data_IF_835648248980
#
_entry.id   IF_835648248980
#
_cell.length_a   1.000
_cell.length_b   1.000
_cell.length_c   1.000
_cell.angle_alpha   90.00
_cell.angle_beta   90.00
_cell.angle_gamma   90.00
#
_symmetry.space_group_name_H-M   'P 1'
#
loop_
_entity.id
_entity.type
_entity.pdbx_description
1 polymer ?
#
# COMPACT_ATOMS: atom_id res chain seq x y z
N UNK A 1 -18.55 37.39 -1.89
CA UNK A 1 -18.93 36.32 -2.85
C UNK A 1 -19.81 35.09 -1.64
N UNK A 2 -19.29 34.82 -0.62
CA UNK A 2 -20.09 33.98 -0.14
C UNK A 2 -21.79 33.74 0.13
N UNK A 3 -22.06 34.78 0.26
CA UNK A 3 -23.92 35.18 0.84
C UNK A 3 -24.47 35.24 -0.47
N UNK A 4 -23.92 35.39 -1.40
CA UNK A 4 -24.60 35.69 -2.97
C UNK A 4 -24.95 33.88 -3.48
N UNK A 5 -24.17 33.09 -3.65
CA UNK A 5 -24.28 31.78 -3.38
C UNK A 5 -25.46 31.18 -2.97
N UNK A 6 -25.80 31.53 -1.17
CA UNK A 6 -26.10 31.10 -0.29
C UNK A 6 -27.64 31.49 -0.60
N UNK A 7 -28.30 32.86 -0.88
CA UNK A 7 -29.13 33.50 -1.62
C UNK A 7 -29.93 32.52 -2.59
N UNK A 8 -29.06 32.05 -3.57
CA UNK A 8 -29.44 31.51 -4.69
C UNK A 8 -29.30 29.80 -4.23
N UNK A 9 -28.98 29.25 -3.53
CA UNK A 9 -29.29 28.07 -2.80
C UNK A 9 -30.69 28.25 -2.11
N UNK A 10 -31.28 28.90 -1.82
CA UNK A 10 -32.27 29.11 -0.99
C UNK A 10 -33.66 29.16 -2.07
N UNK A 11 -33.45 30.41 -3.06
CA UNK A 11 -33.99 30.75 -4.02
C UNK A 11 -34.81 29.06 -4.95
N UNK A 12 -33.83 28.13 -5.34
CA UNK A 12 -33.85 27.05 -5.87
C UNK A 12 -34.80 26.00 -5.23
N UNK A 13 -34.37 26.04 -3.67
CA UNK A 13 -35.11 25.12 -3.03
C UNK A 13 -36.68 25.17 -2.82
N UNK A 14 -36.97 27.09 -2.89
CA UNK A 14 -38.41 27.86 -2.68
C UNK A 14 -39.05 27.41 -3.99
N UNK A 15 -38.61 27.31 -5.25
CA UNK A 15 -39.01 27.50 -6.69
C UNK A 15 -39.29 26.27 -6.76
N UNK A 16 -38.73 24.38 -6.04
CA UNK A 16 -39.18 23.49 -6.24
C UNK A 16 -40.08 22.95 -5.18
N UNK A 17 -40.83 23.82 -4.56
CA UNK A 17 -41.34 23.56 -3.43
C UNK A 17 -42.82 24.22 -4.25
N UNK A 18 -43.87 23.31 -4.95
CA UNK A 18 -45.05 23.27 -5.35
C UNK A 18 -45.93 24.51 -4.99
N UNK A 19 -46.54 25.19 -5.86
CA UNK A 19 -47.41 26.47 -5.17
C UNK A 19 -48.03 26.41 -3.99
N UNK A 20 -48.40 26.61 -3.36
CA UNK A 20 -48.45 26.58 -1.92
C UNK A 20 -50.34 27.11 -1.37
N UNK A 21 -50.77 26.16 -1.43
CA UNK A 21 -52.19 26.44 -1.12
C UNK A 21 -53.03 26.46 0.05
N UNK A 22 -53.41 28.02 0.26
CA UNK A 22 -54.20 28.50 1.47
C UNK A 22 -55.20 27.87 1.89
N UNK A 23 -55.83 27.36 3.37
CA UNK A 23 -56.78 26.86 3.90
C UNK A 23 -58.09 27.84 3.73
N UNK A 24 -58.36 28.81 2.76
CA UNK A 24 -59.61 29.72 3.11
C UNK A 24 -60.43 29.80 2.11
N UNK A 25 -59.32 28.68 0.67
CA UNK A 25 -60.72 29.23 -0.99
C UNK A 25 -61.53 27.75 -0.54
N UNK A 26 -63.07 28.12 -1.01
CA UNK A 26 -64.06 26.79 -1.09
C UNK A 26 -64.76 27.25 -2.62
N UNK A 27 -64.90 26.64 -3.76
CA UNK A 27 -65.47 25.94 -4.67
C UNK A 27 -65.55 26.91 -5.52
N UNK A 28 -65.61 26.53 -6.55
CA UNK A 28 -66.18 27.29 -8.13
C UNK A 28 -66.06 26.61 -9.46
N UNK A 29 -66.83 25.40 -9.61
CA UNK A 29 -67.20 25.01 -11.34
C UNK A 29 -66.02 25.11 -12.23
N UNK A 30 -66.15 23.95 -12.82
CA UNK A 30 -66.73 23.85 -14.39
C UNK A 30 -66.97 22.05 -14.81
N UNK A 31 -68.00 21.99 -14.99
CA UNK A 31 -68.64 20.91 -15.54
C UNK A 31 -68.62 20.15 -17.13
N UNK A 32 -69.42 18.57 -16.75
CA UNK A 32 -70.18 18.14 -18.07
C UNK A 32 -69.30 16.88 -18.57
N UNK A 33 -70.11 15.57 -18.62
CA UNK A 33 -71.22 15.45 -18.84
C UNK A 33 -71.76 13.94 -18.73
N UNK A 34 -73.11 14.04 -17.87
CA UNK A 34 -73.50 12.50 -17.67
C UNK A 34 -73.91 11.43 -19.02
N UNK A 35 -74.60 10.40 -18.63
CA UNK A 35 -75.98 10.28 -18.56
C UNK A 35 -76.29 8.45 -18.39
N UNK A 36 -77.37 7.74 -17.76
CA UNK A 36 -77.72 7.20 -16.29
C UNK A 36 -78.37 5.93 -16.46
N UNK A 37 -78.84 5.57 -15.03
CA UNK A 37 -79.82 4.72 -14.96
C UNK A 37 -79.98 4.67 -13.28
N UNK A 38 -81.76 4.70 -12.97
CA UNK A 38 -81.93 4.63 -11.28
C UNK A 38 -82.31 3.60 -10.96
N UNK A 39 -83.29 2.80 -9.82
CA UNK A 39 -83.13 3.60 -8.23
C UNK A 39 -83.44 2.00 -7.71
N UNK A 40 -82.79 1.63 -6.70
CA UNK A 40 -83.28 1.33 -5.52
C UNK A 40 -83.38 1.42 -4.01
N UNK A 41 -83.86 0.95 -2.84
CA UNK A 41 -84.68 1.87 -1.80
C UNK A 41 -82.93 1.59 -1.03
N UNK A 42 -83.61 2.79 0.34
CA UNK A 42 -82.62 3.20 1.24
C UNK A 42 -82.35 2.48 2.71
N UNK A 43 -82.06 1.18 2.64
CA UNK A 43 -81.90 0.93 4.24
C UNK A 43 -80.94 1.71 4.91
N UNK A 44 -81.68 1.67 6.43
CA UNK A 44 -80.97 2.46 7.63
C UNK A 44 -79.47 1.96 7.88
N UNK A 45 -78.64 3.02 8.42
CA UNK A 45 -77.22 3.26 8.70
C UNK A 45 -76.95 1.33 9.57
N UNK A 46 -76.07 1.04 9.72
CA UNK A 46 -75.40 -0.14 10.47
C UNK A 46 -74.41 0.46 11.25
N UNK A 47 -74.90 0.97 12.83
CA UNK A 47 -73.36 1.41 13.44
C UNK A 47 -72.01 0.85 13.11
N UNK A 48 -71.27 0.99 13.78
CA UNK A 48 -70.04 0.59 13.56
C UNK A 48 -69.59 -0.90 14.07
N UNK A 49 -68.99 -1.77 13.14
CA UNK A 49 -68.90 -3.45 13.70
C UNK A 49 -67.96 -3.05 15.18
N UNK A 50 -68.03 -4.54 15.67
CA UNK A 50 -67.58 -4.71 16.95
C UNK A 50 -65.67 -4.49 16.57
N UNK A 51 -65.12 -5.15 15.17
CA UNK A 51 -63.89 -5.25 14.85
C UNK A 51 -63.68 -3.08 14.71
N UNK A 52 -64.62 -2.62 14.15
CA UNK A 52 -63.89 -1.57 14.09
C UNK A 52 -63.93 0.00 15.26
N UNK A 53 -64.75 -0.71 16.41
CA UNK A 53 -64.44 -0.16 17.82
C UNK A 53 -63.72 -0.86 18.58
N UNK A 54 -63.21 -2.24 18.23
CA UNK A 54 -61.89 -2.48 19.09
C UNK A 54 -60.65 -1.94 18.54
N UNK A 55 -60.47 -2.23 17.41
CA UNK A 55 -59.41 -0.83 16.47
C UNK A 55 -59.67 0.61 16.92
N UNK A 56 -60.83 1.28 16.66
CA UNK A 56 -60.90 2.01 17.09
C UNK A 56 -60.42 2.33 18.71
N UNK A 57 -60.80 1.39 20.09
CA UNK A 57 -59.97 1.41 21.03
C UNK A 57 -58.40 1.52 21.16
N UNK A 58 -58.08 0.41 20.43
CA UNK A 58 -57.10 -0.05 20.37
C UNK A 58 -55.88 1.08 19.64
N UNK A 59 -56.32 1.63 18.67
CA UNK A 59 -55.61 3.10 18.39
C UNK A 59 -55.71 4.17 19.55
N UNK A 60 -56.68 4.12 19.89
CA UNK A 60 -56.90 5.48 21.31
C UNK A 60 -55.66 4.95 22.22
N UNK A 61 -55.70 3.93 22.52
CA UNK A 61 -54.66 2.72 23.30
C UNK A 61 -52.93 3.29 23.13
N UNK A 62 -53.02 3.22 22.04
CA UNK A 62 -51.35 3.68 21.47
C UNK A 62 -51.58 5.36 21.26
N UNK A 63 -52.37 6.09 21.05
CA UNK A 63 -52.09 7.50 21.51
C UNK A 63 -52.16 7.94 23.02
N UNK A 64 -52.90 7.42 23.67
CA UNK A 64 -52.54 7.50 25.09
C UNK A 64 -51.32 6.98 25.69
N UNK A 65 -50.48 6.04 25.24
CA UNK A 65 -49.30 5.67 25.44
C UNK A 65 -48.21 6.47 25.35
N UNK A 66 -48.58 7.16 24.07
CA UNK A 66 -47.51 8.21 23.22
C UNK A 66 -47.11 9.57 24.08
N UNK A 67 -48.76 10.16 25.21
CA UNK A 67 -48.88 11.81 25.14
C UNK A 67 -47.95 11.55 26.96
N UNK A 68 -47.20 10.39 27.76
CA UNK A 68 -46.22 10.96 28.59
C UNK A 68 -44.89 10.69 28.42
N UNK A 69 -44.31 11.16 27.26
CA UNK A 69 -43.27 11.27 26.99
C UNK A 69 -42.50 12.62 26.65
N UNK A 70 -41.48 13.16 27.57
CA UNK A 70 -41.50 14.61 26.84
C UNK A 70 -40.40 14.46 26.20
N UNK A 71 -40.38 15.38 24.71
CA UNK A 71 -39.74 15.19 22.99
C UNK A 71 -38.38 15.85 23.76
N UNK A 72 -37.15 15.36 24.06
CA UNK A 72 -35.64 15.83 24.01
C UNK A 72 -35.67 14.69 22.57
N UNK A 73 -34.23 15.33 22.16
CA UNK A 73 -33.93 14.85 20.90
C UNK A 73 -32.93 13.87 21.10
N UNK A 74 -33.27 12.92 20.22
CA UNK A 74 -33.02 11.40 20.39
C UNK A 74 -31.13 10.95 20.36
N UNK A 75 -30.49 11.13 21.08
CA UNK A 75 -29.22 11.11 20.57
C UNK A 75 -28.65 9.34 20.46
N UNK A 76 -27.87 9.42 19.31
CA UNK A 76 -27.13 8.34 19.08
C UNK A 76 -26.82 7.45 19.65
N UNK A 77 -26.24 7.68 21.17
CA UNK A 77 -25.99 6.94 22.37
C UNK A 77 -27.19 6.40 23.07
N UNK A 78 -28.77 6.90 22.42
CA UNK A 78 -29.61 5.96 23.04
C UNK A 78 -30.12 4.49 22.11
N UNK A 79 -30.10 4.83 20.86
CA UNK A 79 -30.18 3.84 20.25
C UNK A 79 -28.64 2.57 19.98
N UNK A 80 -27.76 3.03 20.03
CA UNK A 80 -26.28 2.35 20.54
C UNK A 80 -26.65 1.47 21.86
N UNK A 81 -26.90 1.92 22.82
CA UNK A 81 -27.28 1.38 24.12
C UNK A 81 -28.28 0.32 24.06
N UNK A 82 -29.43 0.75 23.07
CA UNK A 82 -30.62 -0.29 23.09
C UNK A 82 -29.81 -1.18 22.36
N UNK A 83 -29.44 -1.38 21.28
CA UNK A 83 -28.79 -2.13 20.65
C UNK A 83 -27.80 -2.91 20.87
N UNK A 84 -27.01 -2.54 21.38
CA UNK A 84 -25.85 -3.05 22.85
C UNK A 84 -26.69 -4.22 23.58
N UNK A 85 -27.96 -3.55 24.62
CA UNK A 85 -28.55 -4.54 25.29
C UNK A 85 -29.31 -5.43 24.65
N UNK A 86 -29.99 -5.34 23.77
CA UNK A 86 -30.68 -6.31 23.19
C UNK A 86 -29.52 -7.52 22.66
N UNK A 87 -28.69 -7.54 21.79
CA UNK A 87 -27.83 -8.53 21.34
C UNK A 87 -26.98 -9.37 22.54
N UNK A 88 -26.81 -8.33 23.90
CA UNK A 88 -26.48 -9.09 25.50
C UNK A 88 -27.62 -10.02 25.79
N UNK A 89 -28.75 -9.63 25.55
CA UNK A 89 -30.32 -10.24 25.47
C UNK A 89 -30.00 -11.16 25.17
N UNK A 90 -29.76 -11.56 23.63
CA UNK A 90 -29.57 -12.10 22.58
C UNK A 90 -28.81 -13.04 23.03
N UNK A 91 -27.65 -12.60 23.42
CA UNK A 91 -26.35 -13.75 24.21
C UNK A 91 -26.69 -14.44 25.37
N UNK A 92 -27.71 -13.67 26.40
CA UNK A 92 -27.81 -14.60 27.23
C UNK A 92 -28.83 -15.78 27.33
N UNK A 93 -29.66 -15.65 26.08
CA UNK A 93 -31.06 -16.39 25.58
C UNK A 93 -30.53 -17.75 25.05
N UNK A 94 -29.17 -17.46 24.63
CA UNK A 94 -28.23 -18.59 23.78
C UNK A 94 -27.25 -19.12 24.30
N UNK A 95 -27.16 -19.12 26.10
CA UNK A 95 -25.86 -19.36 26.28
C UNK A 95 -26.21 -19.66 27.53
N UNK A 96 -25.73 -20.80 28.79
CA UNK A 96 -26.07 -21.56 29.85
C UNK A 96 -25.10 -22.85 29.32
N UNK A 97 -23.91 -23.30 29.25
CA UNK A 97 -23.30 -24.51 29.90
C UNK A 97 -21.61 -23.38 30.08
N UNK A 98 -21.38 -23.31 31.45
CA UNK A 98 -20.23 -22.98 31.94
C UNK A 98 -19.19 -23.55 31.92
N UNK A 99 -17.71 -23.32 31.52
CA UNK A 99 -16.60 -23.55 31.65
C UNK A 99 -15.93 -23.48 33.00
N UNK A 100 -15.19 -24.42 32.98
CA UNK A 100 -13.85 -24.35 34.78
C UNK A 100 -12.89 -24.12 33.28
N UNK A 101 -11.46 -23.50 33.40
CA UNK A 101 -10.48 -23.34 32.60
C UNK A 101 -9.85 -24.39 32.78
N UNK A 102 -8.07 -24.34 32.12
CA UNK A 102 -6.95 -24.28 33.02
C UNK A 102 -6.13 -23.74 32.07
N UNK A 103 -5.00 -22.77 32.60
CA UNK A 103 -4.07 -22.32 32.09
C UNK A 103 -3.04 -23.21 30.83
N UNK A 104 -2.72 -23.25 30.00
CA UNK A 104 -1.55 -23.69 29.60
C UNK A 104 -0.79 -23.12 28.12
N UNK A 105 -0.14 -21.97 28.29
CA UNK A 105 0.78 -21.21 27.09
C UNK A 105 1.32 -22.25 26.70
N UNK A 106 0.77 -22.62 25.29
CA UNK A 106 1.42 -23.52 24.22
C UNK A 106 2.30 -22.59 23.37
N UNK A 107 3.86 -22.59 23.64
CA UNK A 107 4.28 -22.44 22.72
C UNK A 107 3.78 -22.44 20.77
N UNK A 108 3.91 -21.54 20.19
CA UNK A 108 3.75 -21.84 18.50
C UNK A 108 5.04 -22.85 18.23
N UNK A 109 4.43 -23.99 17.98
CA UNK A 109 5.17 -24.93 17.21
C UNK A 109 5.38 -24.56 15.94
N UNK A 110 6.71 -23.89 15.16
CA UNK A 110 6.93 -23.81 14.14
C UNK A 110 6.37 -25.33 13.45
N UNK A 111 5.26 -25.34 12.97
CA UNK A 111 4.67 -26.69 11.89
C UNK A 111 4.29 -25.74 11.15
N UNK A 112 5.21 -25.05 10.63
CA UNK A 112 5.02 -24.29 9.06
C UNK A 112 5.60 -24.54 7.91
N UNK A 113 4.83 -24.94 7.54
CA UNK A 113 5.07 -25.12 5.74
C UNK A 113 5.88 -25.94 5.25
N UNK A 114 5.28 -27.42 5.07
CA UNK A 114 5.87 -28.20 3.53
C UNK A 114 5.95 -27.66 2.17
N UNK A 115 4.59 -26.91 1.79
CA UNK A 115 4.55 -26.56 0.52
C UNK A 115 4.43 -25.56 0.73
N UNK A 116 5.62 -24.32 0.90
CA UNK A 116 5.98 -22.53 0.26
C UNK A 116 5.91 -22.54 -1.10
N UNK A 117 5.03 -21.68 -1.72
CA UNK A 117 5.15 -21.37 -3.25
C UNK A 117 7.03 -20.40 -3.67
N UNK A 118 7.64 -19.99 -2.21
CA UNK A 118 8.81 -19.26 -2.56
C UNK A 118 9.52 -19.47 -1.46
N UNK A 119 10.58 -20.33 -1.52
CA UNK A 119 11.56 -20.59 -0.30
C UNK A 119 11.87 -19.45 0.48
N UNK A 120 11.67 -17.63 -0.04
CA UNK A 120 12.00 -17.19 0.33
C UNK A 120 12.00 -15.65 -0.62
N UNK A 121 12.54 -14.27 0.31
CA UNK A 121 12.24 -12.90 -0.86
C UNK A 121 13.99 -12.80 -0.70
N UNK A 122 14.63 -12.37 -1.76
CA UNK A 122 15.86 -12.50 -2.05
C UNK A 122 16.19 -11.44 -2.44
N UNK A 123 17.45 -11.05 -2.47
CA UNK A 123 18.24 -9.40 -3.25
C UNK A 123 19.48 -9.13 -3.52
N UNK A 124 19.76 -8.63 -4.41
CA UNK A 124 21.08 -8.88 -5.35
C UNK A 124 21.56 -7.37 -4.39
N UNK A 125 23.16 -7.59 -4.14
CA UNK A 125 23.99 -6.65 -3.59
C UNK A 125 24.77 -5.80 -5.08
N UNK A 126 24.55 -4.37 -5.28
CA UNK A 126 24.92 -3.85 -6.28
C UNK A 126 26.42 -3.89 -6.48
N UNK A 127 27.13 -4.20 -5.98
CA UNK A 127 28.77 -4.22 -5.48
C UNK A 127 29.04 -5.68 -5.54
N UNK A 128 29.08 -6.64 -5.00
CA UNK A 128 29.12 -7.82 -5.12
C UNK A 128 28.84 -8.63 -6.03
N UNK A 129 27.30 -8.15 -6.88
CA UNK A 129 26.42 -9.45 -7.28
C UNK A 129 25.79 -10.03 -6.55
N UNK A 130 26.31 -10.91 -4.92
CA UNK A 130 25.93 -11.98 -4.08
C UNK A 130 24.20 -11.44 -4.06
N UNK A 131 23.56 -12.75 -4.45
CA UNK A 131 22.19 -12.68 -4.03
C UNK A 131 21.68 -13.12 -2.61
N UNK A 132 21.56 -12.43 -1.93
CA UNK A 132 21.00 -12.15 -0.05
C UNK A 132 19.56 -12.44 0.21
N UNK A 133 19.25 -13.05 1.65
CA UNK A 133 18.41 -13.29 2.38
C UNK A 133 18.08 -11.38 3.29
N UNK A 134 17.05 -11.70 3.56
CA UNK A 134 16.48 -9.67 3.95
C UNK A 134 17.13 -9.56 5.12
N UNK A 135 17.48 -10.19 6.08
CA UNK A 135 19.21 -9.70 7.18
C UNK A 135 20.03 -9.85 6.88
N UNK A 136 20.66 -10.68 5.71
CA UNK A 136 21.96 -10.51 5.46
C UNK A 136 22.15 -9.11 5.01
N UNK A 137 21.49 -8.40 4.42
CA UNK A 137 21.95 -7.50 3.00
C UNK A 137 22.40 -6.09 3.72
N UNK A 138 21.96 -6.18 4.94
CA UNK A 138 22.75 -4.61 5.65
C UNK A 138 24.21 -4.92 5.98
N UNK A 139 24.24 -6.18 6.24
CA UNK A 139 25.78 -6.49 6.68
C UNK A 139 26.70 -6.48 5.54
N UNK A 140 25.80 -7.29 4.33
CA UNK A 140 26.61 -7.70 3.57
C UNK A 140 26.85 -6.42 2.26
N UNK A 141 26.42 -5.11 2.39
CA UNK A 141 26.16 -4.46 2.04
C UNK A 141 27.39 -3.13 2.64
N UNK A 142 27.59 -3.23 4.14
CA UNK A 142 28.48 -2.95 4.52
C UNK A 142 30.09 -3.07 4.72
N UNK A 143 29.95 -4.48 4.26
CA UNK A 143 31.19 -5.54 4.37
C UNK A 143 31.35 -5.33 2.64
N UNK A 144 30.39 -5.05 1.95
CA UNK A 144 31.14 -4.63 0.51
C UNK A 144 31.76 -2.59 0.57
N UNK A 145 31.16 -1.98 0.69
CA UNK A 145 31.75 -0.62 1.19
C UNK A 145 33.19 -0.78 1.67
N UNK A 146 33.29 -1.53 3.46
CA UNK A 146 34.06 -1.66 3.76
C UNK A 146 35.60 -2.22 2.78
N UNK A 147 35.14 -3.31 1.96
CA UNK A 147 35.98 -4.04 0.99
C UNK A 147 36.75 -2.90 0.01
N UNK A 148 35.76 -2.10 -0.81
CA UNK A 148 35.94 -1.24 -1.27
C UNK A 148 37.11 0.44 -1.08
N UNK A 149 37.23 0.31 0.32
CA UNK A 149 38.41 1.39 0.82
C UNK A 149 39.31 1.09 0.31
N UNK A 150 39.70 -0.34 0.11
CA UNK A 150 41.43 -0.42 -0.31
C UNK A 150 41.67 -0.21 -1.74
N UNK A 151 40.83 -0.01 -2.25
CA UNK A 151 40.49 0.38 -3.58
C UNK A 151 40.05 1.62 -4.48
N UNK A 152 39.88 2.09 -3.76
CA UNK A 152 39.33 3.74 -3.79
C UNK A 152 38.29 3.91 -2.33
N UNK A 153 39.35 4.56 -1.49
CA UNK A 153 39.01 5.05 -0.55
C UNK A 153 37.58 6.38 -0.74
N UNK A 154 37.94 7.52 -1.43
CA UNK A 154 36.91 8.37 -1.52
C UNK A 154 35.70 8.27 -1.32
N UNK A 155 35.47 7.03 -2.80
CA UNK A 155 33.92 6.81 -2.92
C UNK A 155 33.48 5.43 -2.43
N UNK A 156 34.55 4.82 -1.64
CA UNK A 156 33.90 4.23 -0.20
C UNK A 156 33.00 4.79 0.99
N UNK A 157 33.97 5.91 1.03
CA UNK A 157 33.59 7.06 2.08
C UNK A 157 32.15 7.57 1.56
N UNK A 158 32.15 8.38 0.52
CA UNK A 158 30.67 8.87 0.43
C UNK A 158 29.75 7.33 -0.38
N UNK A 159 29.80 6.58 -0.20
CA UNK A 159 28.88 5.42 -0.16
C UNK A 159 28.54 5.14 1.52
N UNK A 160 29.61 5.05 2.05
CA UNK A 160 29.38 4.77 3.88
C UNK A 160 28.17 5.99 4.14
N UNK A 161 28.79 7.29 3.86
CA UNK A 161 28.08 8.25 4.11
C UNK A 161 26.55 8.06 3.88
N UNK A 162 26.58 7.89 2.42
CA UNK A 162 25.12 8.08 1.82
C UNK A 162 24.07 6.80 2.44
N UNK A 163 24.97 5.81 2.53
CA UNK A 163 24.36 4.17 3.15
C UNK A 163 23.70 3.53 4.34
N UNK A 164 24.74 4.06 5.34
CA UNK A 164 24.88 3.74 6.89
C UNK A 164 23.67 4.80 7.88
N UNK A 165 23.42 5.90 6.90
CA UNK A 165 22.58 6.89 7.56
C UNK A 165 21.29 6.98 7.40
N UNK A 166 20.68 7.15 8.29
CA UNK A 166 19.18 6.46 8.02
C UNK A 166 18.10 7.72 7.67
N UNK A 167 19.05 8.98 8.53
CA UNK A 167 18.36 10.23 8.27
C UNK A 167 18.97 10.29 7.17
N UNK A 168 18.17 11.10 5.98
CA UNK A 168 18.48 11.74 4.69
C UNK A 168 18.88 13.19 4.86
N UNK A 169 17.78 14.04 4.98
CA UNK A 169 17.90 15.17 5.94
C UNK A 169 18.75 15.65 6.70
N UNK A 170 19.34 14.87 7.56
CA UNK A 170 20.86 15.00 7.80
C UNK A 170 21.85 15.26 6.98
N UNK A 171 21.95 13.60 6.37
CA UNK A 171 22.74 13.23 5.55
C UNK A 171 23.15 14.69 4.12
N UNK A 172 21.97 14.62 3.44
CA UNK A 172 21.83 16.06 2.95
C UNK A 172 22.54 17.38 3.92
N UNK A 173 22.29 17.58 4.84
CA UNK A 173 22.75 19.26 5.58
C UNK A 173 23.81 18.80 5.55
N UNK A 174 24.30 17.51 6.38
CA UNK A 174 25.78 17.24 6.16
C UNK A 174 27.16 17.68 4.93
N UNK A 175 25.93 16.74 3.55
CA UNK A 175 26.61 17.12 2.72
C UNK A 175 26.63 18.27 1.69
N UNK A 176 25.77 19.27 2.14
CA UNK A 176 25.98 20.61 2.10
C UNK A 176 26.68 21.57 2.56
N UNK A 177 26.98 21.00 3.93
CA UNK A 177 28.01 21.68 4.54
C UNK A 177 29.50 21.70 4.33
N UNK A 178 29.87 19.79 3.76
CA UNK A 178 31.07 19.67 3.33
C UNK A 178 31.26 20.32 1.96
N UNK A 179 30.47 20.13 1.03
CA UNK A 179 30.39 21.22 -0.03
C UNK A 179 30.72 22.43 0.20
N UNK A 180 30.00 23.05 0.97
CA UNK A 180 30.85 24.08 1.42
C UNK A 180 31.98 24.90 1.95
N UNK A 181 32.41 23.63 2.49
CA UNK A 181 33.81 23.85 2.71
C UNK A 181 34.84 23.42 2.24
N UNK A 182 35.01 22.73 0.82
CA UNK A 182 35.03 22.63 -0.07
C UNK A 182 35.50 23.75 -1.54
N UNK A 183 34.15 24.26 -1.58
CA UNK A 183 33.92 25.45 -2.37
C UNK A 183 35.04 26.59 -1.43
N UNK A 184 34.83 26.82 -0.23
CA UNK A 184 35.70 27.91 0.24
C UNK A 184 37.39 27.69 0.09
N UNK A 185 37.59 26.63 0.15
CA UNK A 185 39.22 26.12 -0.07
C UNK A 185 39.08 26.04 -1.53
N UNK A 186 38.26 26.23 -2.60
CA UNK A 186 38.75 26.07 -3.75
C UNK A 186 38.49 27.63 -4.67
N UNK A 187 37.96 28.52 -3.71
CA UNK A 187 37.67 29.66 -4.15
C UNK A 187 38.63 30.70 -3.84
N UNK A 188 38.81 30.48 -2.71
CA UNK A 188 40.67 31.25 -1.78
C UNK A 188 41.54 30.30 -1.51
N UNK A 189 42.32 29.70 -2.16
CA UNK A 189 43.29 28.76 -1.82
C UNK A 189 44.11 29.44 -1.15
N UNK A 190 44.66 30.45 -1.37
CA UNK A 190 45.92 31.28 -0.45
C UNK A 190 45.70 31.26 0.98
N UNK A 191 44.06 31.07 0.94
CA UNK A 191 43.63 31.65 2.71
C UNK A 191 43.75 30.06 3.44
N UNK A 192 44.88 30.32 4.64
CA UNK A 192 45.25 29.60 5.49
C UNK A 192 44.08 28.95 6.19
N UNK A 193 43.21 30.12 6.79
CA UNK A 193 41.78 30.05 7.87
C UNK A 193 41.02 28.92 7.31
N UNK A 194 40.69 28.02 5.77
CA UNK A 194 40.30 28.03 5.40
C UNK A 194 40.55 26.81 5.33
N UNK A 195 41.79 26.07 5.38
CA UNK A 195 42.60 24.65 5.15
C UNK A 195 42.61 24.37 6.70
N UNK A 196 41.62 25.12 7.65
CA UNK A 196 42.10 23.98 9.21
C UNK A 196 40.62 24.33 9.52
N UNK A 197 39.91 23.43 9.70
CA UNK A 197 38.81 23.02 10.24
C UNK A 197 38.27 22.63 11.71
N UNK A 198 38.07 23.36 12.49
CA UNK A 198 37.84 22.93 14.23
C UNK A 198 36.91 22.02 14.48
N UNK A 199 37.37 20.68 14.98
CA UNK A 199 36.12 19.89 15.48
C UNK A 199 35.48 20.21 16.10
N UNK A 200 35.57 20.88 17.32
CA UNK A 200 34.92 21.43 18.59
C UNK A 200 33.86 22.41 18.03
N UNK A 201 33.95 22.92 16.50
CA UNK A 201 32.89 24.12 16.17
C UNK A 201 31.41 23.00 16.48
N UNK A 202 30.50 23.72 17.13
CA UNK A 202 28.73 23.35 17.12
C UNK A 202 28.42 23.24 15.87
N UNK A 203 28.48 23.55 14.52
CA UNK A 203 28.42 23.43 13.16
C UNK A 203 28.98 22.28 12.55
N UNK A 204 29.90 21.81 12.89
CA UNK A 204 30.97 20.91 12.30
C UNK A 204 30.67 19.41 13.18
N UNK A 205 30.46 19.67 14.63
CA UNK A 205 29.56 18.11 15.36
C UNK A 205 28.49 18.14 15.42
N UNK A 206 27.25 19.12 15.13
CA UNK A 206 26.03 18.76 15.07
C UNK A 206 25.68 18.14 13.48
N UNK A 207 26.54 18.37 12.27
CA UNK A 207 25.90 18.31 11.29
C UNK A 207 26.93 17.31 10.71
N UNK A 208 28.51 16.82 10.99
CA UNK A 208 29.48 16.07 10.15
C UNK A 208 29.55 15.22 11.24
N UNK A 209 29.88 15.05 12.62
CA UNK A 209 30.46 14.70 13.44
C UNK A 209 29.42 13.39 13.80
N UNK A 210 28.40 13.38 13.38
CA UNK A 210 27.14 12.84 13.86
C UNK A 210 26.81 11.59 12.61
N UNK A 211 27.52 12.19 11.72
CA UNK A 211 26.98 11.11 10.46
C UNK A 211 28.43 9.90 10.15
N UNK A 212 28.10 9.04 9.69
CA UNK A 212 29.20 7.69 9.80
C UNK A 212 29.70 8.05 8.46
N UNK A 213 31.04 7.90 8.64
CA UNK A 213 31.37 7.92 6.91
C UNK A 213 32.73 9.12 6.66
N UNK A 214 32.04 10.29 7.47
CA UNK A 214 32.38 11.45 7.04
C UNK A 214 34.05 11.87 7.67
N UNK A 215 34.90 11.40 8.54
CA UNK A 215 35.62 11.74 8.79
C UNK A 215 36.54 10.49 7.72
N UNK A 216 36.59 9.38 7.62
CA UNK A 216 36.94 8.73 6.71
C UNK A 216 37.04 9.41 4.92
N UNK A 217 36.21 9.90 5.09
CA UNK A 217 36.25 10.63 3.74
C UNK A 217 37.42 12.28 3.49
N UNK A 218 37.05 13.06 4.63
CA UNK A 218 37.67 13.85 5.53
C UNK A 218 39.51 13.71 5.24
N UNK A 219 40.05 11.76 5.34
CA UNK A 219 41.34 11.30 5.47
C UNK A 219 41.49 11.20 3.97
N UNK A 220 40.29 10.91 3.19
CA UNK A 220 40.78 10.09 2.04
C UNK A 220 40.84 10.94 1.28
N UNK A 221 40.13 12.15 1.17
CA UNK A 221 40.85 13.89 0.45
C UNK A 221 41.92 14.29 0.65
N UNK A 222 42.52 13.78 1.88
CA UNK A 222 43.82 14.43 2.14
C UNK A 222 43.86 15.45 3.45
N UNK A 223 42.71 15.61 4.49
CA UNK A 223 42.55 16.27 5.56
C UNK A 223 43.37 15.15 6.28
N UNK A 224 44.36 15.93 7.52
CA UNK A 224 44.83 15.04 8.67
C UNK A 224 44.66 15.35 9.59
N UNK A 225 43.97 15.08 10.75
CA UNK A 225 43.76 15.32 12.33
C UNK A 225 45.29 15.62 12.70
N UNK A 226 45.46 16.89 13.04
CA UNK A 226 46.22 17.88 13.76
C UNK A 226 45.81 18.21 15.43
N UNK A 227 46.82 17.98 16.67
CA UNK A 227 46.36 18.56 17.90
C UNK A 227 47.17 20.30 17.45
N UNK A 228 46.15 21.39 17.23
CA UNK A 228 46.96 22.51 17.69
C UNK A 228 46.49 23.26 18.74
N UNK A 229 47.44 24.01 19.34
CA UNK A 229 47.67 24.70 20.97
C UNK A 229 46.77 25.86 20.25
N UNK A 230 45.54 26.57 21.25
CA UNK A 230 44.85 27.51 20.92
C UNK A 230 44.91 28.60 21.87
N UNK A 231 45.34 29.89 21.08
CA UNK A 231 45.30 30.74 22.60
C UNK A 231 44.33 30.94 23.07
N UNK A 232 44.69 30.79 24.86
CA UNK A 232 43.20 30.95 25.75
C UNK A 232 43.00 29.49 26.21
N UNK A 233 43.83 28.42 25.96
CA UNK A 233 43.38 27.10 26.40
C UNK A 233 44.77 25.76 26.48
N UNK A 234 44.93 25.23 28.07
CA UNK A 234 45.86 24.43 28.37
C UNK A 234 46.05 23.51 27.90
N UNK A 235 44.27 22.63 26.72
CA UNK A 235 44.38 21.50 26.43
C UNK A 235 44.60 21.78 24.24
N UNK A 236 45.34 21.24 24.36
CA UNK A 236 45.72 20.91 22.70
C UNK A 236 44.05 20.32 22.28
N UNK A 237 43.73 21.26 20.66
CA UNK A 237 42.37 21.37 19.98
C UNK A 237 42.51 20.36 19.14
N UNK A 238 42.26 19.38 18.30
CA UNK A 238 41.85 18.79 17.56
C UNK A 238 41.17 19.46 16.21
N UNK A 239 42.36 19.35 15.59
CA UNK A 239 41.71 20.22 13.92
C UNK A 239 42.28 19.31 12.54
N UNK A 240 41.50 19.33 11.66
CA UNK A 240 41.27 18.71 10.20
C UNK A 240 42.24 19.94 9.92
N UNK A 241 43.31 19.54 8.92
CA UNK A 241 44.02 20.06 7.91
C UNK A 241 44.48 19.84 7.00
N UNK A 242 43.97 20.32 5.74
CA UNK A 242 44.70 20.05 4.19
C UNK A 242 46.20 19.56 4.29
N UNK A 243 46.22 18.67 3.82
CA UNK A 243 48.06 18.37 3.57
C UNK A 243 48.04 19.39 2.35
N UNK A 244 49.62 19.79 1.93
CA UNK A 244 50.02 20.37 1.13
C UNK A 244 49.95 19.70 0.05
N UNK A 245 49.87 18.23 -0.43
CA UNK A 245 50.24 17.47 -1.58
C UNK A 245 48.44 18.16 -1.84
N UNK A 246 47.77 18.08 -1.53
CA UNK A 246 46.23 18.03 -1.98
C UNK A 246 45.87 19.64 -2.21
N UNK A 247 46.39 20.71 -1.72
CA UNK A 247 46.64 21.89 -1.82
C UNK A 247 47.09 22.04 -3.51
N UNK A 248 48.39 21.15 -4.03
CA UNK A 248 48.59 21.27 -5.69
C UNK A 248 47.55 20.37 -6.56
N UNK A 249 46.30 19.62 -5.89
CA UNK A 249 45.56 19.15 -6.93
C UNK A 249 44.38 19.70 -6.54
N UNK A 250 44.01 21.35 -6.57
CA UNK A 250 42.53 21.69 -6.61
C UNK A 250 41.73 21.18 -7.23
N UNK A 251 41.68 20.78 -8.29
CA UNK A 251 40.72 20.50 -9.42
C UNK A 251 40.20 18.86 -8.91
N UNK A 252 40.96 18.41 -8.33
CA UNK A 252 40.40 16.92 -7.39
C UNK A 252 39.80 17.14 -6.22
N UNK A 253 39.51 17.83 -5.44
CA UNK A 253 38.40 18.30 -4.15
C UNK A 253 37.49 18.54 -5.19
N UNK A 254 37.52 19.58 -6.21
CA UNK A 254 35.80 19.80 -7.14
C UNK A 254 35.71 18.50 -7.45
N UNK A 255 36.09 17.23 -7.84
CA UNK A 255 35.54 16.13 -8.51
C UNK A 255 34.81 15.72 -7.16
N UNK A 256 35.57 15.62 -5.79
CA UNK A 256 35.28 14.92 -5.41
C UNK A 256 34.14 15.09 -4.45
N UNK A 257 33.99 16.47 -4.33
CA UNK A 257 32.63 17.40 -4.30
C UNK A 257 31.63 16.66 -4.93
N UNK A 258 31.73 17.05 -6.73
CA UNK A 258 31.10 16.90 -7.71
C UNK A 258 30.38 14.80 -7.16
N UNK A 259 31.03 14.41 -6.75
CA UNK A 259 30.64 12.68 -6.39
C UNK A 259 30.04 12.92 -5.24
N UNK A 260 30.36 13.64 -4.48
CA UNK A 260 29.87 13.51 -3.07
C UNK A 260 28.08 13.67 -3.36
N UNK A 261 28.14 14.50 -3.70
CA UNK A 261 26.85 15.71 -4.39
C UNK A 261 25.51 14.54 -5.26
N UNK A 262 26.68 13.56 -6.19
CA UNK A 262 26.18 13.24 -7.18
C UNK A 262 25.57 11.90 -6.98
N UNK A 263 26.36 11.42 -5.94
CA UNK A 263 26.37 10.21 -5.17
C UNK A 263 24.62 9.25 -4.92
N UNK A 264 23.98 8.30 -4.66
CA UNK A 264 23.08 7.74 -4.45
C UNK A 264 23.13 6.87 -3.29
N UNK A 265 22.29 6.61 -2.38
CA UNK A 265 22.54 5.25 -1.32
C UNK A 265 22.43 4.07 -2.10
N UNK A 266 23.83 3.50 -2.09
CA UNK A 266 23.67 1.83 -2.28
C UNK A 266 22.55 0.91 -1.94
N UNK A 267 21.64 0.74 -2.15
CA UNK A 267 20.32 -0.47 -2.08
C UNK A 267 20.79 -1.86 -2.48
N UNK A 268 20.20 -2.92 -2.02
CA UNK A 268 20.28 -3.85 -2.25
C UNK A 268 19.05 -3.99 -3.25
N UNK A 269 18.95 -4.74 -4.17
CA UNK A 269 18.06 -4.53 -5.59
C UNK A 269 16.96 -5.75 -4.77
N UNK A 270 15.77 -5.79 -5.34
CA UNK A 270 14.70 -7.24 -5.09
C UNK A 270 15.56 -8.16 -5.83
N UNK A 271 16.04 -9.33 -5.87
CA UNK A 271 15.99 -10.16 -6.81
C UNK A 271 15.03 -10.81 -7.10
N UNK A 272 14.60 -10.76 -8.37
CA UNK A 272 13.31 -11.35 -9.10
C UNK A 272 13.12 -12.73 -8.46
N UNK A 273 14.11 -13.56 -8.78
CA UNK A 273 14.14 -14.75 -8.81
C UNK A 273 13.26 -15.51 -10.07
N UNK A 274 13.57 -14.75 -10.92
CA UNK A 274 13.40 -15.58 -12.42
C UNK A 274 12.64 -17.27 -12.82
N UNK A 275 11.30 -17.64 -12.28
CA UNK A 275 11.62 -19.17 -12.62
C UNK A 275 10.46 -19.59 -13.12
N UNK A 276 11.03 -20.62 -14.18
CA UNK A 276 10.11 -20.88 -15.42
C UNK A 276 9.22 -22.09 -14.79
N UNK A 277 7.99 -22.79 -14.42
CA UNK A 277 7.19 -23.84 -13.95
C UNK A 277 6.33 -24.13 -15.13
N UNK A 278 6.23 -25.56 -15.10
CA UNK A 278 5.68 -26.09 -16.32
C UNK A 278 4.05 -26.77 -15.54
N UNK A 279 3.36 -26.63 -15.94
CA UNK A 279 1.97 -26.93 -15.01
C UNK A 279 1.99 -28.31 -14.88
N UNK A 280 2.05 -29.43 -13.84
CA UNK A 280 1.64 -30.28 -13.69
C UNK A 280 0.27 -30.91 -14.40
N UNK A 281 0.13 -32.01 -15.32
CA UNK A 281 -1.35 -32.31 -14.84
C UNK A 281 -2.29 -33.14 -14.25
N UNK A 282 -1.42 -33.29 -13.18
CA UNK A 282 -1.91 -33.83 -11.80
C UNK A 282 -2.88 -32.80 -10.87
N UNK A 283 -2.20 -31.30 -11.09
CA UNK A 283 -3.48 -30.16 -10.53
C UNK A 283 -4.68 -30.12 -11.18
N UNK A 284 -5.02 -31.10 -12.06
CA UNK A 284 -6.57 -31.00 -12.80
C UNK A 284 -7.00 -31.89 -11.92
N UNK A 285 -6.61 -32.89 -11.45
CA UNK A 285 -7.45 -34.65 -10.76
C UNK A 285 -7.57 -33.99 -9.00
N UNK A 286 -8.82 -33.15 -8.99
CA UNK A 286 -9.56 -33.02 -7.38
C UNK A 286 -10.34 -34.15 -7.76
N UNK A 287 -10.67 -35.75 -6.85
CA UNK A 287 -10.96 -36.49 -6.78
C UNK A 287 -11.05 -36.22 -4.71
N UNK A 288 -11.92 -35.25 -4.66
CA UNK A 288 -12.64 -35.06 -2.93
C UNK A 288 -13.84 -36.25 -2.59
N UNK A 289 -13.43 -36.88 -1.42
CA UNK A 289 -14.44 -37.50 -0.92
C UNK A 289 -16.32 -36.84 -0.43
N UNK A 290 -17.06 -37.74 -0.17
CA UNK A 290 -18.30 -36.61 -0.26
C UNK A 290 -18.35 -35.93 0.75
N UNK A 291 -17.83 -36.87 2.20
CA UNK A 291 -18.02 -35.97 3.06
C UNK A 291 -17.47 -34.24 2.92
N UNK A 292 -16.37 -34.10 2.55
CA UNK A 292 -16.46 -32.67 2.31
C UNK A 292 -16.97 -31.57 1.92
N UNK A 293 -18.23 -31.96 1.31
CA UNK A 293 -19.46 -31.51 0.76
C UNK A 293 -20.12 -31.26 2.15
N UNK A 294 -20.07 -31.94 3.07
CA UNK A 294 -21.20 -31.52 4.34
C UNK A 294 -20.59 -30.94 5.36
N UNK A 295 -21.45 -29.74 5.65
CA UNK A 295 -21.46 -28.83 6.03
C UNK A 295 -21.37 -29.35 7.81
N UNK A 296 -20.37 -28.76 8.56
CA UNK A 296 -20.14 -29.39 9.76
C UNK A 296 -20.99 -28.18 11.03
N UNK A 297 -21.58 -28.59 12.06
CA UNK A 297 -21.90 -27.59 12.60
C UNK A 297 -21.25 -26.21 13.73
N UNK A 298 -20.09 -26.38 13.15
CA UNK A 298 -19.34 -25.49 13.29
C UNK A 298 -18.83 -24.78 12.71
N UNK A 299 -18.69 -24.96 11.21
CA UNK A 299 -18.96 -24.22 9.86
C UNK A 299 -20.30 -23.30 10.01
N UNK A 300 -21.34 -23.84 10.35
CA UNK A 300 -22.43 -23.16 10.23
C UNK A 300 -22.50 -21.79 11.06
N UNK A 301 -22.09 -22.64 12.36
CA UNK A 301 -21.60 -21.64 13.55
C UNK A 301 -20.90 -20.29 12.91
N UNK A 302 -19.85 -20.56 12.48
CA UNK A 302 -18.46 -19.67 11.96
C UNK A 302 -19.57 -18.54 11.00
N UNK A 303 -20.38 -19.39 10.17
CA UNK A 303 -20.51 -18.74 8.96
C UNK A 303 -21.62 -17.83 9.71
N UNK A 304 -22.66 -17.80 10.84
CA UNK A 304 -23.46 -17.24 11.21
C UNK A 304 -22.79 -16.08 11.97
N UNK A 305 -21.37 -16.45 12.44
CA UNK A 305 -20.73 -15.24 13.20
C UNK A 305 -20.53 -14.14 12.14
N UNK A 306 -19.74 -14.51 11.13
CA UNK A 306 -19.23 -14.15 9.82
C UNK A 306 -20.21 -13.19 9.25
N UNK A 307 -21.73 -13.33 9.13
CA UNK A 307 -22.90 -12.52 8.49
C UNK A 307 -23.34 -11.30 10.24
N UNK A 308 -23.91 -12.05 10.86
CA UNK A 308 -23.33 -11.26 12.43
C UNK A 308 -22.82 -10.03 11.82
N UNK A 309 -21.22 -10.34 11.96
CA UNK A 309 -20.15 -9.45 12.28
C UNK A 309 -20.45 -8.05 10.47
N UNK A 310 -20.79 -9.38 9.53
CA UNK A 310 -21.02 -8.36 8.27
C UNK A 310 -21.85 -7.32 8.76
N UNK A 311 -23.11 -7.37 9.01
CA UNK A 311 -24.61 -6.59 9.56
C UNK A 311 -24.28 -5.68 10.02
N UNK A 312 -23.12 -6.04 11.59
CA UNK A 312 -22.64 -4.92 12.51
C UNK A 312 -21.83 -3.73 11.79
N UNK A 313 -20.98 -4.45 10.83
CA UNK A 313 -19.85 -3.28 9.65
C UNK A 313 -20.83 -2.46 9.18
N UNK A 314 -22.15 -3.10 8.79
CA UNK A 314 -22.73 -2.73 7.13
C UNK A 314 -23.64 -1.26 8.73
N UNK A 315 -23.84 -1.98 9.25
CA UNK A 315 -24.96 -0.99 10.99
C UNK A 315 -24.07 -0.11 11.42
N UNK A 316 -22.90 0.48 11.36
CA UNK A 316 -21.86 1.16 12.02
C UNK A 316 -21.83 1.64 10.83
N UNK A 317 -22.33 3.01 11.21
CA UNK A 317 -21.93 4.73 10.66
C UNK A 317 -20.48 4.66 10.51
N UNK A 318 -19.35 4.20 9.32
CA UNK A 318 -18.26 4.37 9.05
C UNK A 318 -17.85 5.97 8.84
N UNK A 319 -17.13 6.66 9.64
CA UNK A 319 -16.56 7.99 9.28
C UNK A 319 -15.64 8.02 7.68
N UNK A 320 -14.75 9.15 7.25
CA UNK A 320 -14.62 9.24 5.66
C UNK A 320 -13.16 8.52 6.26
N UNK A 321 -12.80 9.00 7.50
CA UNK A 321 -11.51 8.76 8.22
C UNK A 321 -11.54 7.47 8.55
N UNK A 322 -12.10 6.29 8.94
CA UNK A 322 -12.17 5.27 9.16
C UNK A 322 -12.17 4.49 7.99
N UNK A 323 -13.00 4.67 6.82
CA UNK A 323 -12.49 4.21 5.40
C UNK A 323 -11.46 3.96 4.71
N UNK A 324 -10.71 5.42 4.61
CA UNK A 324 -9.49 5.59 4.26
C UNK A 324 -8.07 4.74 4.65
N UNK A 325 -8.06 4.85 6.72
CA UNK A 325 -7.52 4.26 7.29
C UNK A 325 -7.36 2.80 6.97
N UNK A 326 -8.63 2.03 6.91
CA UNK A 326 -8.71 0.68 6.82
C UNK A 326 -8.23 0.29 4.80
N UNK A 327 -8.59 1.14 4.08
CA UNK A 327 -7.94 1.08 2.73
C UNK A 327 -6.61 1.43 2.95
N UNK A 328 -5.77 2.42 3.25
CA UNK A 328 -4.58 2.50 3.48
C UNK A 328 -3.71 1.40 4.59
N UNK A 329 -4.81 0.46 5.55
CA UNK A 329 -3.96 -0.58 5.91
C UNK A 329 -4.38 -1.68 5.07
N UNK A 330 -5.02 -1.71 4.05
CA UNK A 330 -5.12 -3.03 3.59
C UNK A 330 -3.57 -2.72 2.15
N UNK A 331 -3.55 -1.41 1.28
CA UNK A 331 -2.48 -1.33 0.90
C UNK A 331 -0.62 -1.14 1.18
N UNK A 332 -1.14 -1.51 2.74
CA UNK A 332 0.26 -1.50 3.56
C UNK A 332 0.28 -2.85 4.16
N UNK A 333 -0.43 -3.93 3.81
CA UNK A 333 -0.69 -4.89 4.58
C UNK A 333 0.15 -5.94 4.18
N UNK A 334 0.59 -5.87 2.72
CA UNK A 334 2.15 -6.69 1.93
C UNK A 334 2.75 -5.57 1.52
N UNK A 335 4.12 -6.25 1.89
CA UNK A 335 5.40 -5.53 1.23
C UNK A 335 5.90 -6.21 -0.53
N UNK A 336 5.22 -6.88 -0.42
CA UNK A 336 6.15 -8.00 -1.35
C UNK A 336 4.89 -8.74 -2.44
N UNK A 337 4.55 -8.81 -3.60
CA UNK A 337 4.15 -9.70 -4.26
C UNK A 337 4.76 -10.63 -5.44
N UNK A 338 3.85 -11.99 -5.18
CA UNK A 338 4.17 -12.97 -6.42
C UNK A 338 3.68 -12.90 -6.97
N UNK A 339 3.88 -12.45 -8.62
CA UNK A 339 3.33 -12.50 -9.60
C UNK A 339 3.84 -14.07 -10.42
N UNK A 340 2.66 -14.81 -11.19
CA UNK A 340 3.04 -15.89 -12.41
C UNK A 340 2.46 -14.80 -13.72
N UNK A 341 3.02 -15.12 -14.39
CA UNK A 341 2.24 -14.85 -15.75
C UNK A 341 2.65 -15.99 -16.66
N UNK A 342 1.03 -16.22 -17.11
CA UNK A 342 1.26 -17.74 -17.78
C UNK A 342 1.36 -17.26 -19.62
N UNK A 343 2.17 -18.23 -20.07
CA UNK A 343 2.62 -18.22 -21.78
C UNK A 343 1.66 -18.85 -22.11
N UNK A 344 1.44 -18.30 -23.62
CA UNK A 344 0.47 -19.31 -24.57
C UNK A 344 1.07 -20.73 -24.85
N UNK A 345 2.44 -20.97 -24.68
CA UNK A 345 3.19 -22.11 -24.83
C UNK A 345 2.57 -23.10 -23.15
N UNK A 346 1.80 -22.75 -22.47
CA UNK A 346 1.05 -23.23 -21.49
C UNK A 346 2.38 -22.49 -19.99
N UNK A 347 3.58 -22.17 -20.15
CA UNK A 347 4.83 -21.91 -19.11
C UNK A 347 4.46 -21.38 -18.15
N UNK A 348 4.43 -21.22 -17.21
CA UNK A 348 4.61 -20.27 -15.66
C UNK A 348 5.42 -19.28 -15.75
N UNK A 349 5.76 -18.09 -16.03
CA UNK A 349 7.02 -17.08 -15.49
C UNK A 349 6.74 -16.97 -14.07
N UNK A 350 7.12 -17.25 -13.21
CA UNK A 350 7.12 -16.71 -11.89
C UNK A 350 8.08 -15.52 -11.30
N UNK A 351 7.96 -14.57 -10.98
CA UNK A 351 8.76 -13.22 -10.16
C UNK A 351 8.15 -12.71 -8.76
N UNK A 352 9.28 -12.40 -8.09
CA UNK A 352 8.81 -11.65 -6.75
C UNK A 352 9.14 -10.15 -6.93
N UNK A 353 8.22 -9.48 -6.78
CA UNK A 353 8.07 -8.26 -6.66
C UNK A 353 7.37 -7.30 -5.26
N UNK A 354 7.79 -5.90 -5.19
CA UNK A 354 7.32 -5.28 -4.36
C UNK A 354 5.71 -4.69 -4.30
N UNK A 355 4.91 -4.55 -3.30
CA UNK A 355 3.76 -4.11 -3.60
C UNK A 355 3.38 -3.09 -4.12
N UNK A 356 4.56 -2.20 -4.20
CA UNK A 356 4.10 -0.61 -4.80
C UNK A 356 5.17 -0.78 -5.79
N UNK A 357 5.53 -1.73 -6.84
CA UNK A 357 6.09 -1.45 -8.05
C UNK A 357 5.37 -1.06 -8.81
N UNK A 358 6.15 -0.34 -9.99
CA UNK A 358 5.12 -0.24 -11.21
C UNK A 358 4.67 -1.36 -12.12
N UNK A 359 4.07 -1.18 -12.91
CA UNK A 359 3.44 -1.80 -13.57
C UNK A 359 5.04 -1.97 -15.10
N UNK A 360 5.25 -0.76 -15.33
CA UNK A 360 6.71 -0.76 -16.04
C UNK A 360 7.88 -2.32 -16.04
N UNK A 361 7.80 -2.59 -14.30
CA UNK A 361 8.64 -3.39 -13.75
C UNK A 361 8.59 -4.65 -14.24
N UNK A 362 6.89 -5.02 -14.21
CA UNK A 362 6.78 -6.30 -14.61
C UNK A 362 6.57 -6.06 -16.28
N UNK A 363 6.55 -5.51 -16.88
CA UNK A 363 6.61 -5.03 -18.71
C UNK A 363 7.84 -5.54 -18.99
N UNK A 364 8.85 -4.74 -18.47
CA UNK A 364 10.47 -5.09 -18.01
C UNK A 364 10.76 -6.20 -18.29
N UNK A 365 10.57 -6.84 -17.12
CA UNK A 365 10.42 -8.58 -16.52
C UNK A 365 10.42 -9.24 -17.00
N UNK A 366 9.00 -9.27 -18.25
CA UNK A 366 8.24 -10.31 -19.08
C UNK A 366 9.29 -9.94 -20.38
N UNK A 367 9.35 -8.61 -20.95
CA UNK A 367 10.24 -8.56 -21.97
C UNK A 367 11.78 -9.44 -22.09
N UNK A 368 12.46 -9.01 -21.00
CA UNK A 368 13.56 -9.73 -20.52
C UNK A 368 13.86 -11.40 -21.08
N UNK A 369 12.82 -11.70 -20.18
CA UNK A 369 12.14 -13.34 -20.57
C UNK A 369 11.75 -13.94 -21.92
N UNK A 370 11.33 -12.91 -23.02
CA UNK A 370 10.98 -13.85 -24.37
C UNK A 370 12.29 -13.45 -25.01
N UNK A 371 11.91 -14.54 -26.27
CA UNK A 371 13.00 -14.23 -27.26
C UNK A 371 12.82 -12.89 -27.65
N UNK A 372 11.93 -12.46 -28.14
CA UNK A 372 12.00 -11.00 -28.91
C UNK A 372 11.13 -9.98 -28.34
N UNK A 373 12.45 -9.29 -27.83
CA UNK A 373 12.18 -8.09 -26.67
C UNK A 373 11.14 -7.09 -27.09
N UNK A 374 11.32 -7.13 -28.68
CA UNK A 374 10.64 -5.69 -29.78
C UNK A 374 9.33 -5.74 -29.74
N UNK A 375 8.28 -7.00 -29.52
CA UNK A 375 7.33 -7.71 -30.27
C UNK A 375 6.10 -6.35 -29.05
N UNK A 376 5.17 -6.00 -29.21
CA UNK A 376 3.78 -5.54 -28.58
C UNK A 376 3.58 -6.63 -27.96
N UNK A 377 2.98 -6.53 -26.71
CA UNK A 377 2.37 -7.92 -25.91
C UNK A 377 1.74 -6.75 -24.53
N UNK A 378 0.19 -7.94 -24.34
CA UNK A 378 -0.50 -7.59 -23.44
C UNK A 378 -0.40 -8.29 -22.35
N UNK A 379 -0.94 -7.96 -21.17
CA UNK A 379 -1.33 -8.85 -19.82
C UNK A 379 -2.41 -8.72 -19.36
N UNK A 380 -2.88 -9.73 -19.24
CA UNK A 380 -4.47 -10.00 -18.59
C UNK A 380 -4.34 -10.09 -17.61
N UNK A 381 -4.93 -9.70 -16.10
CA UNK A 381 -5.25 -10.18 -14.85
C UNK A 381 -6.29 -11.50 -14.84
N UNK A 382 -6.51 -11.80 -13.87
CA UNK A 382 -7.35 -13.29 -13.78
C UNK A 382 -8.66 -12.56 -14.13
N UNK A 383 -8.93 -11.40 -13.53
CA UNK A 383 -10.52 -10.91 -14.18
C UNK A 383 -10.49 -10.72 -15.56
N UNK A 384 -9.56 -11.07 -16.64
CA UNK A 384 -10.12 -10.25 -17.62
C UNK A 384 -9.27 -8.82 -17.99
N UNK A 385 -8.84 -8.25 -17.13
CA UNK A 385 -8.61 -6.97 -17.52
C UNK A 385 -7.32 -6.87 -17.39
N UNK A 386 -7.81 -5.84 -19.13
CA UNK A 386 -6.22 -5.27 -19.70
C UNK A 386 -5.29 -4.40 -18.85
N UNK A 387 -4.26 -4.96 -18.24
CA UNK A 387 -3.03 -3.89 -17.44
C UNK A 387 -2.37 -3.27 -18.27
N UNK A 388 -2.76 -2.08 -18.50
CA UNK A 388 -2.26 -0.77 -19.83
C UNK A 388 -1.07 -0.48 -19.21
N UNK A 389 0.25 -0.15 -20.47
CA UNK A 389 1.49 -0.33 -20.14
C UNK A 389 1.69 1.59 -19.48
N UNK A 390 0.93 2.15 -20.71
CA UNK A 390 0.83 3.87 -20.33
C UNK A 390 0.25 4.15 -18.82
N UNK A 391 -0.60 3.69 -18.36
CA UNK A 391 -1.15 3.93 -16.97
C UNK A 391 0.06 3.87 -15.70
N UNK A 392 0.76 3.36 -15.54
CA UNK A 392 1.87 2.63 -14.96
C UNK A 392 1.24 3.08 -13.37
N UNK A 393 0.30 2.03 -13.30
CA UNK A 393 -0.05 2.11 -11.81
C UNK A 393 0.73 1.11 -10.73
N UNK A 394 0.43 1.13 -9.66
CA UNK A 394 0.99 0.52 -8.75
C UNK A 394 0.67 -0.98 -8.01
N UNK A 395 1.56 -1.81 -8.62
CA UNK A 395 0.75 -3.41 -7.85
C UNK A 395 -0.34 -3.44 -7.54
N UNK A 396 -0.58 -3.38 -6.18
CA UNK A 396 -1.31 -2.99 -4.53
C UNK A 396 -2.95 -2.10 -5.51
N UNK A 397 -2.38 -1.01 -6.29
CA UNK A 397 -3.51 -0.33 -7.19
C UNK A 397 -4.17 -1.31 -7.98
N UNK A 398 -3.55 -2.49 -8.36
CA UNK A 398 -4.29 -2.85 -9.06
C UNK A 398 -4.60 -4.44 -8.84
N UNK A 399 -4.80 -4.50 -7.40
CA UNK A 399 -5.06 -5.27 -6.97
C UNK A 399 -4.20 -7.36 -6.90
N UNK A 400 -2.86 -6.46 -7.63
CA UNK A 400 -2.01 -8.08 -7.67
C UNK A 400 -1.43 -8.44 -6.62
N UNK A 401 -1.95 -8.15 -5.61
CA UNK A 401 -1.35 -8.60 -4.24
C UNK A 401 -1.99 -8.97 -3.12
N UNK A 402 -1.74 -10.37 -2.52
CA UNK A 402 -0.06 -10.57 -2.71
C UNK A 402 0.01 -11.77 -3.74
N UNK A 403 -0.56 -12.22 -4.26
CA UNK A 403 -0.13 -13.50 -5.37
C UNK A 403 -1.01 -12.86 -6.16
N UNK A 404 -0.60 -13.12 -7.82
CA UNK A 404 -1.19 -12.62 -8.60
C UNK A 404 -1.05 -13.55 -9.98
N UNK A 405 -2.08 -14.04 -10.99
CA UNK A 405 -1.63 -15.08 -11.86
C UNK A 405 -2.28 -13.59 -13.39
N UNK A 406 -1.40 -13.36 -14.13
CA UNK A 406 -1.17 -12.78 -15.26
C UNK A 406 -1.62 -13.78 -16.41
N UNK A 407 -2.05 -13.72 -17.40
CA UNK A 407 -1.75 -13.87 -18.54
C UNK A 407 -1.29 -13.12 -19.90
N UNK A 408 -0.78 -13.61 -20.63
CA UNK A 408 0.07 -12.92 -21.42
C UNK A 408 -0.63 -13.14 -23.12
N UNK A 409 -0.66 -12.65 -23.58
CA UNK A 409 -0.97 -12.52 -25.29
C UNK A 409 -0.51 -11.38 -25.92
N UNK A 410 -0.30 -11.86 -27.07
CA UNK A 410 0.43 -10.78 -28.16
C UNK A 410 -0.76 -9.77 -28.69
N UNK A 411 0.01 -8.51 -28.91
CA UNK A 411 -1.29 -7.63 -29.32
C UNK A 411 -1.81 -8.56 -30.77
N UNK A 412 -3.20 -7.77 -31.11
CA UNK A 412 -3.85 -8.26 -31.75
C UNK A 412 -3.11 -8.27 -33.51
N UNK A 413 -2.60 -7.04 -33.68
CA UNK A 413 -1.97 -7.00 -34.60
C UNK A 413 -0.86 -7.96 -35.24
N UNK A 414 0.24 -8.32 -34.41
CA UNK A 414 1.15 -8.79 -33.76
C UNK A 414 0.50 -10.75 -34.59
N UNK A 415 -0.27 -10.53 -33.66
CA UNK A 415 -0.91 -12.01 -33.92
C UNK A 415 -1.58 -12.25 -35.26
N UNK A 416 -2.43 -10.93 -35.80
CA UNK A 416 -3.09 -11.40 -37.04
C UNK A 416 -1.48 -11.62 -38.03
N UNK A 417 -0.07 -10.90 -37.90
CA UNK A 417 1.23 -11.36 -38.65
C UNK A 417 1.65 -11.93 -38.77
N UNK A 418 1.57 -13.19 -37.20
CA UNK A 418 1.88 -14.03 -37.06
C UNK A 418 1.37 -15.59 -37.75
N UNK A 419 -0.36 -15.32 -37.65
CA UNK A 419 -0.97 -16.02 -38.18
C UNK A 419 -0.89 -15.89 -39.90
N UNK A 420 -0.74 -14.67 -40.37
CA UNK A 420 -0.30 -14.56 -41.56
C UNK A 420 1.14 -15.16 -42.12
N UNK A 421 1.96 -15.02 -41.20
CA UNK A 421 3.00 -15.83 -41.50
C UNK A 421 3.72 -17.50 -41.40
N UNK A 422 2.31 -17.79 -40.96
CA UNK A 422 2.00 -19.45 -40.92
C UNK A 422 3.00 -19.73 -40.14
N UNK A 423 3.84 -19.38 -39.41
CA UNK A 423 4.64 -19.69 -38.39
C UNK A 423 3.81 -20.43 -36.97
N UNK A 424 3.93 -21.49 -36.42
CA UNK A 424 3.61 -22.19 -35.09
C UNK A 424 4.60 -21.36 -34.52
N UNK A 425 4.20 -21.08 -33.42
CA UNK A 425 4.99 -19.65 -32.38
C UNK A 425 6.09 -20.47 -31.93
N UNK A 426 7.58 -20.05 -32.41
CA UNK A 426 8.97 -20.56 -32.30
C UNK A 426 8.41 -20.34 -30.74
N UNK A 427 9.54 -20.59 -29.66
CA UNK A 427 9.39 -20.89 -28.71
C UNK A 427 9.63 -19.61 -27.65
N UNK A 428 8.08 -19.18 -26.93
CA UNK A 428 8.17 -17.62 -27.18
C UNK A 428 9.35 -16.89 -26.01
N UNK A 429 9.74 -17.95 -24.85
CA UNK A 429 11.03 -17.97 -24.05
C UNK A 429 12.38 -17.73 -24.79
N UNK A 430 13.47 -17.39 -24.17
CA UNK A 430 14.62 -17.84 -24.13
C UNK A 430 15.11 -18.97 -24.02
N UNK A 431 16.06 -19.28 -24.70
CA UNK A 431 16.57 -20.84 -24.76
C UNK A 431 17.24 -21.29 -22.95
N UNK A 432 17.72 -20.50 -22.71
CA UNK A 432 18.42 -20.63 -21.39
C UNK A 432 17.42 -20.91 -20.03
N UNK A 433 16.12 -20.46 -20.06
CA UNK A 433 15.03 -20.64 -19.50
C UNK A 433 14.50 -21.59 -19.61
N UNK A 434 14.30 -21.98 -20.50
CA UNK A 434 13.33 -23.69 -20.86
C UNK A 434 14.39 -24.27 -20.34
N UNK A 435 15.66 -24.27 -20.47
CA UNK A 435 16.44 -25.24 -19.96
C UNK A 435 16.63 -25.80 -18.55
N UNK A 436 15.92 -24.32 -17.82
CA UNK A 436 15.61 -24.32 -16.00
C UNK A 436 14.58 -24.62 -16.09
N UNK A 437 13.66 -25.61 -16.72
CA UNK A 437 12.13 -25.76 -16.03
C UNK A 437 11.71 -26.37 -14.95
N UNK A 438 11.29 -25.93 -14.13
CA UNK A 438 10.99 -27.11 -12.98
C UNK A 438 9.53 -27.28 -12.67
N UNK A 439 8.94 -28.72 -12.41
CA UNK A 439 7.59 -29.21 -12.40
C UNK A 439 7.27 -28.36 -11.33
N UNK A 440 5.68 -27.40 -11.65
CA UNK A 440 5.28 -27.66 -10.44
C UNK A 440 4.35 -28.06 -9.71
N UNK A 441 4.98 -28.72 -8.52
CA UNK A 441 4.64 -29.74 -7.55
C UNK A 441 3.33 -29.68 -6.96
#
# INVERSE_FOLDING_TARGET
MKKFFQEFKADIKFKSAGPGQKLTDSVGEKALKEKPTQPAPRQPRQGPTNEAQMAAAAALARLEQKQSRPWGPTSQDTIRNQVRKELQAEATVSGSLEAPGTNMVSQPREEGSAHLAVPGVYFTCPLTGATLRKDQRDTCIKEAILSRFSTDPVAASIMKIHTFNKDRDRVKLGVDTIAKYLDNIHLHPEEEKYRKIKLQNKVFQERINCLEGTHEFFEAIGFQKVMLPVPDQEDPEEFYVLSEATLAQTQSLERHKEQLLAAEPVRAKLDRQRRVFQPSPLASQFDLPGDFFNLTAEEIKREQRLRSDAVERLSVLRTKAMREKEEQRGLRKYTYTLLRVRLPDGCLLQGTFYARERLEAVYGFVREALQHDWLPFELLASGGQKLSEDENPALNECGLVPSALLTFSWDVAVLEDIKAAGAEPDSILKPELLSAIEKLS
#
